data_IF_095252404489
#
_entry.id   IF_095252404489
#
_cell.length_a   1.000
_cell.length_b   1.000
_cell.length_c   1.000
_cell.angle_alpha   90.00
_cell.angle_beta   90.00
_cell.angle_gamma   90.00
#
_symmetry.space_group_name_H-M   'P 1'
#
loop_
_entity.id
_entity.type
_entity.pdbx_description
1 polymer ?
#
# COMPACT_ATOMS: atom_id res chain seq x y z
N UNK A 1 2.19 -28.48 3.07
CA UNK A 1 2.76 -26.88 2.95
C UNK A 1 2.94 -25.83 3.90
N UNK A 2 4.70 -25.67 4.45
CA UNK A 2 4.39 -25.21 5.38
C UNK A 2 4.65 -22.98 6.20
N UNK A 3 3.21 -23.40 6.42
CA UNK A 3 2.97 -21.85 6.41
C UNK A 3 3.40 -21.37 8.14
N UNK A 4 4.25 -22.04 8.43
CA UNK A 4 5.02 -21.93 9.71
C UNK A 4 6.08 -20.32 9.56
N UNK A 5 6.90 -20.29 8.76
CA UNK A 5 8.01 -19.30 8.05
C UNK A 5 7.98 -18.67 8.20
N UNK A 6 6.70 -18.25 6.98
CA UNK A 6 5.84 -16.70 6.54
C UNK A 6 5.41 -15.81 7.94
N UNK A 7 4.13 -16.79 8.95
CA UNK A 7 3.49 -16.20 9.68
C UNK A 7 4.85 -15.88 10.76
N UNK A 8 6.13 -16.85 11.04
CA UNK A 8 6.80 -16.28 12.48
C UNK A 8 7.64 -15.01 11.63
N UNK A 9 7.51 -14.49 10.28
CA UNK A 9 8.68 -14.03 10.01
C UNK A 9 7.85 -12.25 9.76
N UNK A 10 6.37 -12.96 10.06
CA UNK A 10 5.59 -11.59 10.17
C UNK A 10 4.70 -11.06 11.76
N UNK A 11 5.37 -12.09 12.39
CA UNK A 11 5.02 -11.51 13.40
C UNK A 11 6.26 -11.24 14.19
N UNK A 12 7.80 -11.44 13.20
CA UNK A 12 8.95 -10.76 14.00
C UNK A 12 8.67 -9.27 13.45
N UNK A 13 8.37 -9.34 12.12
CA UNK A 13 7.91 -7.99 11.82
C UNK A 13 7.36 -7.20 12.50
N UNK A 14 6.39 -7.36 13.04
CA UNK A 14 5.21 -6.79 13.67
C UNK A 14 5.72 -6.19 14.85
N UNK A 15 6.84 -6.88 15.83
CA UNK A 15 7.34 -6.91 17.15
C UNK A 15 8.20 -5.97 17.14
N UNK A 16 9.24 -5.85 15.90
CA UNK A 16 10.28 -4.79 15.12
C UNK A 16 9.40 -3.13 15.18
N UNK A 17 8.39 -3.14 14.66
CA UNK A 17 8.09 -2.38 14.34
C UNK A 17 7.36 -1.29 15.44
N UNK A 18 6.60 -2.67 16.76
CA UNK A 18 6.34 -2.14 17.81
C UNK A 18 7.45 -1.06 19.03
N UNK A 19 8.85 -2.17 18.42
CA UNK A 19 9.68 -1.77 19.20
C UNK A 19 10.17 -0.44 18.47
N UNK A 20 10.33 0.00 17.72
CA UNK A 20 10.79 1.31 17.04
C UNK A 20 9.74 2.68 17.62
N UNK A 21 8.30 2.25 17.16
CA UNK A 21 7.10 3.41 18.04
C UNK A 21 7.55 3.34 18.95
N UNK A 22 7.43 2.30 20.13
CA UNK A 22 8.20 2.30 21.57
C UNK A 22 9.31 3.69 22.04
N UNK A 23 10.48 3.27 21.79
CA UNK A 23 11.69 3.99 22.02
C UNK A 23 11.77 5.30 21.17
N UNK A 24 10.81 5.68 19.85
CA UNK A 24 10.36 7.07 19.58
C UNK A 24 9.47 7.47 20.17
N UNK A 25 8.56 7.01 20.95
CA UNK A 25 7.78 7.69 21.80
C UNK A 25 8.79 7.74 23.32
N UNK A 26 9.36 7.47 23.36
CA UNK A 26 10.26 7.74 24.82
C UNK A 26 10.73 8.87 24.65
N UNK A 27 11.44 9.09 22.96
CA UNK A 27 12.62 9.88 22.73
C UNK A 27 11.78 11.41 22.74
N UNK A 28 10.33 11.49 22.01
CA UNK A 28 9.64 12.35 21.47
C UNK A 28 8.96 12.91 22.77
N UNK A 29 8.17 12.16 23.53
CA UNK A 29 8.36 12.43 25.13
C UNK A 29 9.17 13.45 25.77
N UNK A 30 10.38 13.40 25.21
CA UNK A 30 11.22 14.46 25.89
C UNK A 30 11.36 15.59 25.40
N UNK A 31 10.92 15.66 24.16
CA UNK A 31 11.36 16.87 23.34
C UNK A 31 9.79 17.84 22.56
N UNK A 32 8.97 18.56 23.63
CA UNK A 32 7.55 18.97 23.28
C UNK A 32 7.50 19.63 21.96
N UNK A 33 8.73 20.18 20.86
CA UNK A 33 8.30 20.98 20.09
C UNK A 33 8.53 20.25 18.84
N UNK A 34 8.33 19.55 18.35
CA UNK A 34 8.62 18.65 17.03
C UNK A 34 7.09 18.58 16.52
N UNK A 35 7.59 19.32 14.98
CA UNK A 35 6.40 19.82 14.21
C UNK A 35 5.29 18.50 13.63
N UNK A 36 6.57 17.72 13.43
CA UNK A 36 6.02 16.29 12.92
C UNK A 36 4.58 15.25 13.57
N UNK A 37 4.99 15.60 14.93
CA UNK A 37 3.95 15.01 15.63
C UNK A 37 2.94 15.96 15.97
N UNK A 38 2.18 17.05 15.04
CA UNK A 38 0.77 17.83 15.10
C UNK A 38 0.26 16.73 14.53
N UNK A 39 -1.25 16.63 14.84
CA UNK A 39 -2.34 16.42 14.50
C UNK A 39 -3.44 17.29 13.82
N UNK A 40 -4.05 17.43 12.53
CA UNK A 40 -4.97 18.54 12.16
C UNK A 40 -4.19 19.48 11.30
N UNK A 41 -5.04 20.37 11.38
CA UNK A 41 -4.82 21.68 10.19
C UNK A 41 -3.61 22.26 10.59
N UNK A 42 -2.61 22.97 10.33
CA UNK A 42 -1.43 23.40 10.70
C UNK A 42 -0.73 24.65 9.57
N UNK A 43 -0.79 25.64 10.45
CA UNK A 43 0.43 26.78 9.77
C UNK A 43 2.06 25.82 9.24
N UNK A 44 2.40 25.01 10.32
CA UNK A 44 3.64 24.15 9.31
C UNK A 44 3.20 23.25 8.61
N UNK A 45 2.19 22.68 8.69
CA UNK A 45 2.17 21.58 7.16
C UNK A 45 2.19 22.03 5.63
N UNK A 46 3.25 21.42 5.59
CA UNK A 46 3.27 22.24 4.21
C UNK A 46 3.62 21.18 3.64
N UNK A 47 3.03 21.01 2.16
CA UNK A 47 3.04 19.92 1.10
C UNK A 47 3.32 21.02 -0.19
N UNK A 48 4.47 20.48 -0.85
CA UNK A 48 4.93 21.16 -2.48
C UNK A 48 4.76 23.06 -1.84
N UNK A 49 5.47 22.79 -0.57
CA UNK A 49 5.89 24.62 0.35
C UNK A 49 4.28 25.34 0.06
N UNK A 50 3.33 24.36 -0.18
CA UNK A 50 2.14 25.24 0.42
C UNK A 50 1.41 24.88 2.04
N UNK A 51 0.91 25.89 2.37
CA UNK A 51 0.61 25.99 3.91
C UNK A 51 -0.99 25.45 3.55
N UNK A 52 -0.92 24.79 4.76
CA UNK A 52 -2.27 23.42 4.97
C UNK A 52 -2.79 23.70 5.95
N UNK A 53 -3.21 25.18 5.83
CA UNK A 53 -3.58 26.10 6.93
C UNK A 53 -5.42 25.95 7.40
N UNK A 54 -6.03 25.30 6.29
CA UNK A 54 -7.43 25.64 6.35
C UNK A 54 -8.01 24.16 6.84
N UNK A 55 -8.87 23.94 7.18
CA UNK A 55 -9.80 22.44 7.26
C UNK A 55 -10.20 22.42 5.94
N UNK A 56 -10.25 23.26 4.84
CA UNK A 56 -10.33 22.63 3.45
C UNK A 56 -9.68 21.98 2.82
N UNK A 57 -8.00 22.75 2.50
CA UNK A 57 -7.01 22.10 2.26
C UNK A 57 -6.85 20.86 2.84
N UNK A 58 -7.39 20.79 4.03
CA UNK A 58 -6.70 19.65 5.23
C UNK A 58 -7.76 18.32 4.27
N UNK A 59 -8.67 18.57 4.60
CA UNK A 59 -9.98 17.32 3.70
C UNK A 59 -9.23 16.82 2.42
N UNK A 60 -8.93 17.82 1.38
CA UNK A 60 -8.70 17.53 0.46
C UNK A 60 -7.08 16.66 -0.07
N UNK A 61 -5.99 17.07 1.27
CA UNK A 61 -4.98 16.41 1.20
C UNK A 61 -5.36 15.22 1.68
N UNK A 62 -6.36 14.89 2.84
CA UNK A 62 -6.60 13.55 3.76
C UNK A 62 -7.44 12.58 2.35
N UNK A 63 -8.37 12.97 1.38
CA UNK A 63 -8.81 12.88 0.58
C UNK A 63 -7.71 12.25 -0.74
N UNK A 64 -6.83 13.16 -0.96
CA UNK A 64 -6.03 12.69 -2.13
C UNK A 64 -4.98 11.50 -1.40
N UNK A 65 -4.49 11.46 0.15
CA UNK A 65 -3.62 10.74 0.51
C UNK A 65 -4.67 9.50 0.55
N UNK A 66 -5.91 8.98 1.23
CA UNK A 66 -6.28 8.12 0.97
C UNK A 66 -6.91 7.44 -0.31
N UNK A 67 -7.07 8.54 -1.44
CA UNK A 67 -7.19 7.67 -2.49
C UNK A 67 -5.63 7.06 -3.38
N UNK A 68 -4.23 8.25 -3.16
CA UNK A 68 -3.16 7.63 -3.42
C UNK A 68 -3.04 6.23 -2.86
N UNK A 69 -3.30 5.93 -1.79
CA UNK A 69 -2.98 4.51 -0.90
C UNK A 69 -3.74 3.76 -1.61
N UNK A 70 -5.37 3.73 -2.01
CA UNK A 70 -5.93 3.40 -2.73
C UNK A 70 -5.12 2.49 -4.10
N UNK A 71 -5.13 3.33 -4.91
CA UNK A 71 -4.09 3.28 -6.15
C UNK A 71 -2.64 2.20 -5.74
N UNK A 72 -2.14 2.33 -4.83
CA UNK A 72 -0.70 2.36 -4.81
C UNK A 72 -1.43 0.93 -4.08
N UNK A 73 -1.75 0.38 -3.23
CA UNK A 73 -2.50 -1.38 -3.10
C UNK A 73 -2.72 -1.66 -4.22
N UNK A 74 -3.59 -1.12 -5.00
CA UNK A 74 -3.90 -1.64 -6.67
C UNK A 74 -2.87 -2.15 -7.47
N UNK A 75 -2.02 -0.99 -7.47
CA UNK A 75 -0.42 -1.42 -8.14
C UNK A 75 0.46 -2.17 -7.74
N UNK A 76 0.35 -2.69 -6.36
CA UNK A 76 1.65 -3.53 -5.70
C UNK A 76 0.94 -4.81 -5.79
N UNK A 77 -0.44 -5.01 -5.53
CA UNK A 77 -1.18 -6.20 -5.64
C UNK A 77 -2.48 -7.34 -6.86
N UNK A 78 -2.07 -6.04 -7.69
CA UNK A 78 -3.01 -6.28 -8.82
C UNK A 78 -1.84 -6.56 -9.84
N UNK A 79 -1.42 -5.03 -10.27
CA UNK A 79 -0.61 -4.82 -11.55
C UNK A 79 0.93 -5.57 -11.66
N UNK A 80 1.33 -5.15 -10.53
CA UNK A 80 2.67 -5.77 -10.29
C UNK A 80 2.90 -7.09 -10.74
N UNK A 81 2.40 -8.18 -9.33
CA UNK A 81 2.02 -9.29 -9.83
C UNK A 81 1.81 -9.93 -10.83
N UNK A 82 0.87 -9.14 -11.42
CA UNK A 82 0.28 -9.20 -13.50
C UNK A 82 1.70 -9.22 -14.05
N UNK A 83 1.96 -7.89 -14.38
CA UNK A 83 3.36 -8.09 -14.70
C UNK A 83 4.64 -9.02 -14.74
N UNK A 84 4.76 -9.32 -13.27
CA UNK A 84 6.04 -9.70 -13.13
C UNK A 84 5.60 -11.46 -13.46
N UNK A 85 4.38 -11.99 -13.44
CA UNK A 85 3.95 -13.53 -13.57
C UNK A 85 4.00 -13.71 -15.28
N UNK A 86 3.17 -12.71 -15.60
CA UNK A 86 2.62 -12.81 -16.80
C UNK A 86 3.23 -12.38 -18.24
N UNK A 87 4.19 -10.85 -17.69
CA UNK A 87 5.16 -10.43 -18.70
C UNK A 87 6.45 -10.90 -19.02
N UNK A 88 7.28 -10.64 -17.40
CA UNK A 88 8.35 -11.24 -17.01
C UNK A 88 8.85 -12.44 -16.78
N UNK A 89 7.69 -13.18 -16.23
CA UNK A 89 8.32 -14.72 -16.36
C UNK A 89 8.62 -15.41 -17.58
N UNK A 90 10.05 -15.77 -18.68
CA UNK A 90 10.17 -16.57 -19.76
C UNK A 90 9.54 -18.10 -19.12
N UNK A 91 8.91 -18.28 -17.98
CA UNK A 91 8.85 -20.11 -18.19
C UNK A 91 7.46 -20.29 -18.14
N UNK A 92 6.51 -19.11 -17.75
CA UNK A 92 5.34 -19.29 -18.58
C UNK A 92 5.26 -18.81 -19.73
N UNK A 93 4.03 -19.88 -20.39
CA UNK A 93 3.54 -19.85 -21.76
C UNK A 93 2.17 -18.87 -22.29
N UNK A 94 1.60 -18.33 -20.76
CA UNK A 94 0.35 -17.39 -21.32
C UNK A 94 0.75 -16.78 -22.62
N UNK A 95 0.07 -16.48 -23.33
CA UNK A 95 -0.24 -16.03 -24.62
C UNK A 95 -1.06 -14.65 -24.03
N UNK A 96 0.60 -13.37 -24.37
CA UNK A 96 0.20 -12.06 -24.11
C UNK A 96 0.33 -10.71 -25.59
N UNK A 97 -0.49 -9.95 -25.16
CA UNK A 97 -0.25 -9.34 -26.55
C UNK A 97 0.67 -8.18 -26.33
N UNK A 98 1.49 -8.19 -27.05
CA UNK A 98 2.62 -7.01 -26.75
C UNK A 98 2.11 -5.91 -26.59
N UNK A 99 1.38 -4.95 -27.04
CA UNK A 99 1.02 -3.47 -27.03
C UNK A 99 0.19 -3.88 -25.21
N UNK A 100 -0.60 -4.33 -25.32
CA UNK A 100 -1.04 -4.57 -23.27
C UNK A 100 0.08 -4.65 -22.56
N UNK A 101 1.22 -5.48 -22.87
CA UNK A 101 2.21 -5.45 -21.71
C UNK A 101 3.19 -4.55 -21.88
N UNK A 102 3.42 -3.82 -23.06
CA UNK A 102 3.86 -2.74 -23.01
C UNK A 102 3.27 -1.45 -22.16
N UNK A 103 2.01 -1.19 -22.77
CA UNK A 103 1.43 0.36 -21.85
C UNK A 103 1.24 -0.02 -20.40
N UNK A 104 0.63 -1.50 -20.18
CA UNK A 104 0.45 -1.70 -18.39
C UNK A 104 2.06 -1.49 -17.82
N UNK A 105 3.40 -1.99 -18.63
CA UNK A 105 4.80 -2.05 -17.56
C UNK A 105 4.93 0.12 -17.82
N UNK A 106 4.48 0.55 -18.83
CA UNK A 106 4.99 1.85 -18.74
C UNK A 106 4.16 2.72 -18.01
N UNK A 107 2.93 2.76 -17.21
CA UNK A 107 1.87 3.08 -16.80
C UNK A 107 2.44 2.63 -15.39
N UNK A 108 2.77 1.66 -15.21
CA UNK A 108 3.12 0.87 -13.92
C UNK A 108 4.55 1.56 -13.30
N UNK A 109 5.28 1.95 -14.19
CA UNK A 109 6.83 2.68 -14.02
C UNK A 109 6.45 3.93 -13.81
N UNK A 110 5.71 4.88 -14.68
CA UNK A 110 5.22 6.22 -14.47
C UNK A 110 5.22 6.37 -12.85
N UNK A 111 4.05 6.03 -12.89
CA UNK A 111 3.13 5.74 -11.52
C UNK A 111 4.11 5.53 -10.21
N UNK A 112 4.95 4.39 -10.18
CA UNK A 112 5.89 4.54 -9.08
C UNK A 112 6.82 5.12 -8.61
N UNK A 113 7.08 6.14 -9.54
CA UNK A 113 7.76 7.29 -10.21
C UNK A 113 7.11 8.75 -9.41
N UNK A 114 6.32 8.82 -9.88
CA UNK A 114 4.88 9.26 -9.22
C UNK A 114 4.54 9.68 -7.64
N UNK A 115 4.33 8.20 -7.65
CA UNK A 115 3.67 7.67 -6.22
C UNK A 115 5.02 8.03 -5.46
N UNK A 116 6.12 7.71 -5.54
CA UNK A 116 7.55 7.91 -4.54
C UNK A 116 7.57 9.16 -4.32
N UNK A 117 8.00 10.24 -5.61
CA UNK A 117 7.99 11.60 -5.23
C UNK A 117 6.65 12.28 -4.20
N UNK A 118 5.41 12.29 -4.77
CA UNK A 118 4.38 12.25 -4.10
C UNK A 118 4.52 11.73 -2.66
N UNK A 119 4.44 10.31 -2.08
CA UNK A 119 4.84 9.90 -1.06
C UNK A 119 6.02 10.91 -0.09
N UNK A 120 7.20 11.02 -0.52
CA UNK A 120 8.29 11.49 0.35
C UNK A 120 7.75 12.50 0.78
N UNK A 121 6.90 13.81 0.05
CA UNK A 121 6.77 14.59 0.32
C UNK A 121 5.33 15.29 1.21
N UNK A 122 4.56 14.22 1.50
CA UNK A 122 3.57 13.84 2.16
C UNK A 122 4.18 13.39 4.13
N UNK A 123 5.04 12.12 4.05
CA UNK A 123 6.04 11.64 5.13
C UNK A 123 6.71 13.02 5.34
N UNK A 124 7.36 13.61 5.01
CA UNK A 124 7.88 15.10 5.21
C UNK A 124 7.04 15.84 6.17
N UNK A 125 5.89 16.20 6.18
CA UNK A 125 4.81 17.20 6.15
C UNK A 125 4.78 16.84 7.99
N UNK A 126 3.65 15.76 7.92
CA UNK A 126 3.46 15.37 9.10
C UNK A 126 2.99 13.97 9.56
N UNK A 127 2.56 13.31 10.89
CA UNK A 127 2.48 12.10 10.73
C UNK A 127 0.98 11.31 10.86
N UNK A 128 0.60 12.40 10.49
CA UNK A 128 -1.08 12.34 10.60
C UNK A 128 -1.39 11.56 9.44
N UNK A 129 -0.83 12.49 8.22
CA UNK A 129 -0.87 11.65 6.77
C UNK A 129 -0.44 10.34 6.47
N UNK A 130 0.65 10.13 7.38
CA UNK A 130 1.46 8.73 7.30
C UNK A 130 0.18 7.71 7.92
N UNK A 131 -0.57 7.92 8.57
CA UNK A 131 -1.48 7.45 9.59
C UNK A 131 -2.70 6.75 8.37
N UNK A 132 -3.10 8.29 7.99
CA UNK A 132 -4.28 7.99 6.91
C UNK A 132 -3.73 6.92 5.66
N UNK A 133 -2.84 7.20 5.08
CA UNK A 133 -2.03 6.71 4.10
C UNK A 133 -1.66 4.88 4.37
N UNK A 134 -1.27 4.63 6.06
CA UNK A 134 -1.35 3.02 6.62
C UNK A 134 -2.78 2.82 6.43
N UNK A 135 -3.71 3.21 7.18
CA UNK A 135 -4.99 3.15 7.48
C UNK A 135 -6.00 2.85 5.91
N UNK A 136 -5.73 3.97 4.84
CA UNK A 136 -6.18 2.96 3.62
C UNK A 136 -5.66 1.89 3.01
N UNK A 137 -4.26 1.70 3.15
CA UNK A 137 -3.72 0.51 2.70
C UNK A 137 -3.92 -0.70 3.45
N UNK A 138 -4.15 -0.38 4.40
CA UNK A 138 -4.80 -1.89 5.26
C UNK A 138 -5.92 -2.38 4.75
N UNK A 139 -7.06 -1.02 4.69
CA UNK A 139 -8.35 -1.44 4.15
C UNK A 139 -8.19 -2.10 2.58
N UNK A 140 -7.75 -1.32 2.02
CA UNK A 140 -7.55 -2.04 0.45
C UNK A 140 -6.65 -3.34 0.61
N UNK A 141 -5.77 -3.48 1.31
CA UNK A 141 -5.18 -4.94 1.51
C UNK A 141 -6.16 -5.73 2.52
N UNK A 142 -6.90 -5.95 3.09
CA UNK A 142 -7.75 -6.50 3.69
C UNK A 142 -9.30 -6.83 2.43
N UNK A 143 -9.58 -5.90 1.57
CA UNK A 143 -10.04 -6.55 1.02
C UNK A 143 -9.93 -6.98 -0.30
N UNK A 144 -9.02 -6.83 -0.97
CA UNK A 144 -8.05 -7.36 -1.97
C UNK A 144 -7.90 -8.89 -1.74
N UNK A 145 -6.95 -9.18 -0.27
CA UNK A 145 -7.09 -10.77 0.43
C UNK A 145 -8.28 -11.62 0.40
N UNK A 146 -9.09 -10.88 0.80
CA UNK A 146 -10.17 -11.95 1.36
C UNK A 146 -11.06 -11.76 -0.27
N UNK A 147 -10.97 -10.94 -1.13
CA UNK A 147 -11.56 -10.94 -2.37
C UNK A 147 -10.44 -12.51 -2.82
N UNK A 148 -9.71 -12.43 -3.43
CA UNK A 148 -8.09 -13.38 -3.20
C UNK A 148 -8.73 -14.75 -3.35
N UNK A 149 -8.75 -14.69 -1.67
CA UNK A 149 -8.77 -16.01 -1.03
C UNK A 149 -9.93 -16.30 -1.47
N UNK A 150 -11.15 -16.18 -1.35
CA UNK A 150 -12.85 -16.36 -1.76
C UNK A 150 -12.91 -16.81 -3.41
N UNK A 151 -12.13 -16.03 -3.92
CA UNK A 151 -12.32 -16.50 -5.57
C UNK A 151 -11.45 -18.01 -5.85
N UNK A 152 -10.02 -17.97 -5.07
CA UNK A 152 -9.36 -19.33 -5.01
C UNK A 152 -10.35 -20.60 -4.37
N UNK A 153 -11.03 -20.28 -3.54
CA UNK A 153 -11.54 -21.28 -2.61
C UNK A 153 -12.98 -21.70 -3.87
N UNK A 154 -13.14 -20.59 -4.77
CA UNK A 154 -14.42 -20.38 -5.60
C UNK A 154 -14.37 -22.07 -6.69
N UNK A 155 -13.12 -21.32 -7.08
CA UNK A 155 -12.46 -22.37 -8.33
C UNK A 155 -12.10 -23.63 -7.67
N UNK A 156 -11.04 -23.97 -6.90
CA UNK A 156 -10.78 -25.12 -6.31
C UNK A 156 -12.09 -25.99 -5.79
N UNK A 157 -13.64 -25.70 -5.34
CA UNK A 157 -14.50 -26.14 -5.34
C UNK A 157 -15.18 -26.57 -6.79
N UNK A 158 -15.40 -25.96 -7.35
CA UNK A 158 -15.41 -25.99 -8.70
C UNK A 158 -14.54 -26.82 -9.56
N UNK A 159 -13.96 -26.91 -9.31
CA UNK A 159 -12.75 -28.07 -9.92
C UNK A 159 -13.07 -29.56 -9.34
N UNK A 160 -13.15 -29.81 -8.15
CA UNK A 160 -13.38 -30.80 -7.10
C UNK A 160 -14.91 -31.59 -7.30
N UNK A 161 -15.93 -30.84 -7.61
CA UNK A 161 -17.26 -31.25 -8.34
C UNK A 161 -17.36 -32.01 -10.21
N UNK A 162 -16.33 -31.09 -10.47
CA UNK A 162 -16.29 -31.67 -12.05
C UNK A 162 -15.66 -33.35 -11.99
N UNK A 163 -14.43 -33.50 -11.16
CA UNK A 163 -13.48 -34.54 -10.89
C UNK A 163 -14.65 -35.75 -10.33
N UNK A 164 -15.72 -35.46 -9.42
CA UNK A 164 -16.82 -36.26 -8.67
C UNK A 164 -17.65 -36.94 -9.56
N UNK A 165 -17.94 -36.12 -10.62
CA UNK A 165 -18.86 -36.50 -11.94
C UNK A 165 -18.20 -37.46 -13.30
N UNK A 166 -16.81 -37.25 -13.61
CA UNK A 166 -16.13 -38.34 -14.31
C UNK A 166 -15.22 -39.46 -13.62
#
# INVERSE_FOLDING_TARGET
MNFKTETIVARVIAVWIGSIIFFMSILVSNDRNIPIFQIGPNENLHIFSIGIDTTAKYITVVSFCFVNSGVRTLNHNILQPWIINTVQDKSNKTLVTYRQSYELSFIHTIYNWFDFFMYMNILMSQIDMLFIEILADLIMTFFLTTYYVKSKTEIEKSNNDYTLIH
#
